data_IF_225580845880
#
_entry.id   IF_225580845880
#
_cell.length_a   1.000
_cell.length_b   1.000
_cell.length_c   1.000
_cell.angle_alpha   90.00
_cell.angle_beta   90.00
_cell.angle_gamma   90.00
#
_symmetry.space_group_name_H-M   'P 1'
#
loop_
_entity.id
_entity.type
_entity.pdbx_description
1 polymer ?
#
# COMPACT_ATOMS: atom_id res chain seq x y z
N UNK A 1 44.36 -72.44 -26.15
CA UNK A 1 44.63 -72.50 -27.21
C UNK A 1 44.18 -71.75 -27.90
N UNK A 2 44.52 -70.84 -28.55
CA UNK A 2 45.54 -70.04 -30.55
C UNK A 2 43.89 -69.83 -31.37
N UNK A 3 44.41 -68.18 -31.42
CA UNK A 3 45.11 -67.49 -32.56
C UNK A 3 44.93 -66.55 -32.56
N UNK A 4 46.13 -66.01 -32.99
CA UNK A 4 46.18 -64.36 -33.43
C UNK A 4 45.57 -64.18 -34.73
N UNK A 5 45.59 -62.74 -34.88
CA UNK A 5 45.58 -62.24 -36.41
C UNK A 5 45.66 -60.63 -36.43
N UNK A 6 46.50 -60.41 -36.67
CA UNK A 6 48.11 -58.89 -36.93
C UNK A 6 46.47 -58.17 -38.47
N UNK A 7 46.33 -57.13 -38.25
CA UNK A 7 46.17 -56.31 -39.36
C UNK A 7 46.47 -54.73 -39.29
N UNK A 8 47.14 -54.36 -39.61
CA UNK A 8 47.67 -53.02 -40.40
C UNK A 8 47.07 -51.67 -40.70
N UNK A 9 47.74 -51.10 -40.13
CA UNK A 9 48.07 -49.28 -40.48
C UNK A 9 47.35 -48.84 -41.70
N UNK A 10 46.77 -47.82 -41.57
CA UNK A 10 46.76 -47.06 -43.04
C UNK A 10 46.68 -45.07 -42.30
N UNK A 11 47.78 -44.64 -41.90
CA UNK A 11 47.75 -43.26 -41.79
C UNK A 11 47.30 -42.53 -43.11
N UNK A 12 46.29 -41.30 -42.99
CA UNK A 12 46.15 -40.29 -43.68
C UNK A 12 46.07 -38.91 -42.71
N UNK A 13 46.91 -38.34 -42.92
CA UNK A 13 46.83 -37.11 -42.69
C UNK A 13 46.22 -36.15 -43.41
N UNK A 14 44.89 -35.48 -43.01
CA UNK A 14 44.03 -34.36 -43.16
C UNK A 14 44.73 -33.12 -42.52
N UNK A 15 45.17 -32.30 -43.23
CA UNK A 15 45.20 -31.12 -42.58
C UNK A 15 43.94 -30.19 -42.76
N UNK A 16 43.18 -30.19 -41.59
CA UNK A 16 42.72 -29.15 -40.90
C UNK A 16 42.64 -27.87 -40.95
N UNK A 17 42.58 -26.53 -41.12
CA UNK A 17 42.52 -25.14 -40.90
C UNK A 17 41.55 -24.82 -39.74
N UNK A 18 42.29 -24.30 -38.62
CA UNK A 18 41.35 -24.20 -37.68
C UNK A 18 40.74 -22.67 -37.67
N UNK A 19 39.68 -22.75 -37.96
CA UNK A 19 38.93 -21.31 -37.42
C UNK A 19 38.84 -21.58 -35.84
N UNK A 20 38.92 -20.33 -35.51
CA UNK A 20 39.28 -20.00 -34.15
C UNK A 20 37.80 -20.21 -33.62
N UNK A 21 37.55 -21.35 -32.47
CA UNK A 21 36.19 -20.78 -31.86
C UNK A 21 36.18 -20.02 -30.97
N UNK A 22 35.47 -18.55 -31.38
CA UNK A 22 35.50 -17.60 -29.79
C UNK A 22 34.62 -18.43 -28.95
N UNK A 23 34.86 -18.43 -28.04
CA UNK A 23 33.86 -18.99 -26.75
C UNK A 23 32.41 -18.61 -26.46
N UNK A 24 31.85 -18.86 -26.88
CA UNK A 24 29.92 -18.28 -26.93
C UNK A 24 30.27 -18.21 -25.18
N UNK A 25 29.81 -16.64 -25.20
CA UNK A 25 29.47 -16.39 -23.80
C UNK A 25 28.25 -17.30 -23.09
N UNK A 26 27.62 -17.91 -22.26
CA UNK A 26 26.79 -18.59 -22.25
C UNK A 26 25.94 -17.34 -21.71
N UNK A 27 24.62 -17.27 -22.85
CA UNK A 27 23.41 -16.59 -22.83
C UNK A 27 22.55 -17.17 -21.82
N UNK A 28 23.05 -15.89 -20.38
CA UNK A 28 22.14 -16.13 -19.30
C UNK A 28 20.69 -16.61 -19.95
N UNK A 29 20.51 -17.87 -19.28
CA UNK A 29 19.02 -18.60 -18.78
C UNK A 29 18.41 -17.61 -18.19
N UNK A 30 17.73 -16.16 -18.78
CA UNK A 30 16.56 -15.27 -17.97
C UNK A 30 15.22 -15.75 -17.14
N UNK A 31 15.74 -16.71 -16.37
CA UNK A 31 14.97 -17.38 -15.69
C UNK A 31 14.20 -16.32 -15.00
N UNK A 32 12.61 -16.28 -14.47
CA UNK A 32 11.90 -15.21 -14.08
C UNK A 32 12.41 -14.98 -12.48
N UNK A 33 12.64 -14.15 -11.95
CA UNK A 33 13.01 -14.27 -10.33
C UNK A 33 11.47 -14.21 -9.46
N UNK A 34 11.22 -14.79 -8.51
CA UNK A 34 10.09 -15.55 -7.93
C UNK A 34 10.27 -14.13 -6.83
N UNK A 35 9.20 -13.37 -6.47
CA UNK A 35 9.06 -12.43 -6.06
C UNK A 35 7.78 -12.45 -5.25
N UNK A 36 7.58 -12.04 -3.56
CA UNK A 36 6.35 -12.19 -2.65
C UNK A 36 6.26 -10.90 -2.19
N UNK A 37 5.00 -10.38 -2.82
CA UNK A 37 4.47 -9.41 -1.63
C UNK A 37 3.39 -9.09 -0.92
N UNK A 38 3.95 -9.23 0.16
CA UNK A 38 2.74 -9.26 1.41
C UNK A 38 1.94 -8.12 1.47
N UNK A 39 0.81 -7.94 1.36
CA UNK A 39 -0.30 -7.14 0.98
C UNK A 39 -0.61 -7.12 2.73
N UNK A 40 -1.37 -5.62 3.36
CA UNK A 40 -1.77 -5.43 4.68
C UNK A 40 -3.12 -5.93 5.10
N UNK A 41 -3.86 -5.99 3.44
CA UNK A 41 -5.22 -6.37 3.61
C UNK A 41 -6.03 -7.11 2.52
N UNK A 42 -6.87 -7.42 2.88
CA UNK A 42 -7.74 -8.74 1.81
C UNK A 42 -7.65 -8.14 0.68
N UNK A 43 -7.77 -8.44 -0.47
CA UNK A 43 -8.08 -8.01 -1.90
C UNK A 43 -8.93 -6.96 -2.09
N UNK A 44 -8.62 -5.79 -2.20
CA UNK A 44 -9.58 -5.05 -2.64
C UNK A 44 -8.78 -3.45 -3.52
N UNK A 45 -9.63 -2.45 -3.92
CA UNK A 45 -8.91 -1.91 -5.05
C UNK A 45 -7.51 -0.89 -4.53
N UNK A 46 -7.29 -1.14 -3.02
CA UNK A 46 -6.44 -0.65 -2.08
C UNK A 46 -5.17 -1.02 -3.12
N UNK A 47 -4.89 -2.18 -3.01
CA UNK A 47 -3.90 -3.06 -4.00
C UNK A 47 -3.89 -3.00 -5.25
N UNK A 48 -5.10 -2.14 -6.18
CA UNK A 48 -5.37 -2.28 -7.04
C UNK A 48 -4.33 -1.95 -8.54
N UNK A 49 -3.07 -1.56 -8.17
CA UNK A 49 -1.56 -1.36 -8.98
C UNK A 49 -1.15 -2.51 -8.57
N UNK A 50 -0.87 -2.84 -7.56
CA UNK A 50 -0.11 -4.00 -7.93
C UNK A 50 -0.79 -5.30 -8.24
N UNK A 51 -2.36 -5.31 -8.21
CA UNK A 51 -2.94 -6.46 -9.04
C UNK A 51 -2.45 -6.25 -10.75
N UNK A 52 -3.03 -4.95 -10.98
CA UNK A 52 -2.81 -4.57 -12.59
C UNK A 52 -1.12 -5.01 -12.82
N UNK A 53 -0.60 -4.42 -12.03
CA UNK A 53 1.03 -5.19 -12.37
C UNK A 53 1.26 -6.57 -12.92
N UNK A 54 0.77 -7.55 -11.91
CA UNK A 54 0.84 -8.77 -11.72
C UNK A 54 -0.42 -9.11 -13.46
N UNK A 55 -1.04 -8.72 -14.00
CA UNK A 55 -2.40 -8.94 -14.59
C UNK A 55 -1.86 -8.52 -16.09
N UNK A 56 -1.35 -7.50 -15.84
CA UNK A 56 -1.01 -6.70 -16.85
C UNK A 56 0.68 -6.85 -17.79
N UNK A 57 1.28 -7.94 -16.96
CA UNK A 57 2.39 -8.07 -17.17
C UNK A 57 3.39 -7.29 -16.83
N UNK A 58 3.49 -6.44 -16.26
CA UNK A 58 4.62 -5.71 -15.97
C UNK A 58 5.60 -5.67 -14.98
N UNK A 59 5.35 -6.56 -13.76
CA UNK A 59 6.46 -7.42 -13.04
C UNK A 59 6.76 -8.41 -14.32
N UNK A 60 6.47 -9.25 -15.18
CA UNK A 60 7.03 -10.03 -16.07
C UNK A 60 8.06 -9.61 -17.01
N UNK A 61 7.52 -8.36 -17.92
CA UNK A 61 8.47 -7.49 -18.32
C UNK A 61 10.09 -7.30 -17.77
N UNK A 62 9.88 -6.59 -16.23
CA UNK A 62 11.19 -6.95 -15.34
C UNK A 62 11.70 -7.99 -15.42
N UNK A 63 11.30 -9.19 -15.66
CA UNK A 63 11.96 -10.76 -15.03
C UNK A 63 11.70 -11.36 -13.65
N UNK A 64 10.07 -10.12 -13.40
CA UNK A 64 9.92 -10.68 -12.01
C UNK A 64 8.72 -11.88 -11.82
N UNK A 65 8.48 -13.10 -11.69
CA UNK A 65 7.02 -13.10 -11.14
C UNK A 65 6.61 -12.88 -9.78
N UNK A 66 5.82 -12.16 -9.86
CA UNK A 66 5.26 -11.74 -8.42
C UNK A 66 4.11 -12.40 -7.91
N UNK A 67 4.17 -13.04 -6.68
CA UNK A 67 2.78 -13.60 -6.48
C UNK A 67 2.54 -12.23 -4.78
N UNK A 68 1.21 -12.06 -4.65
CA UNK A 68 0.58 -11.15 -4.11
C UNK A 68 0.09 -12.23 -2.92
N UNK A 69 0.82 -11.64 -1.77
CA UNK A 69 -0.30 -12.96 -0.69
C UNK A 69 -1.21 -11.54 0.29
N UNK A 70 -2.43 -12.26 0.21
CA UNK A 70 -3.27 -11.97 0.83
C UNK A 70 -2.76 -11.05 2.71
N UNK A 71 -3.53 -9.68 2.73
CA UNK A 71 -3.34 -9.98 4.36
C UNK A 71 -4.92 -9.61 4.60
N UNK A 72 -4.88 -9.32 6.15
CA UNK A 72 -5.92 -9.59 6.89
C UNK A 72 -5.65 -9.03 8.13
N UNK A 73 -6.87 -9.22 9.00
CA UNK A 73 -6.63 -9.19 11.05
C UNK A 73 -5.31 -9.28 11.74
N UNK A 74 -5.12 -10.80 11.43
CA UNK A 74 -4.38 -11.18 12.26
C UNK A 74 -2.81 -11.21 11.36
N UNK A 75 -2.84 -10.44 10.53
CA UNK A 75 -1.73 -10.38 9.54
C UNK A 75 -0.68 -9.09 9.51
N UNK A 76 0.79 -9.25 10.21
CA UNK A 76 1.10 -8.42 10.37
C UNK A 76 2.56 -7.82 9.02
N UNK A 77 2.21 -7.16 8.52
CA UNK A 77 3.19 -7.12 7.17
C UNK A 77 4.68 -7.10 7.16
N UNK A 78 4.37 -6.05 7.93
CA UNK A 78 6.15 -5.60 8.62
C UNK A 78 6.78 -6.60 9.15
N UNK A 79 6.27 -7.49 9.88
CA UNK A 79 6.78 -8.81 10.99
C UNK A 79 7.35 -10.04 9.52
N UNK A 80 6.19 -9.66 8.86
CA UNK A 80 6.12 -11.21 7.69
C UNK A 80 7.64 -11.01 6.40
N UNK A 81 7.40 -9.33 6.27
CA UNK A 81 9.27 -9.00 5.82
C UNK A 81 10.00 -9.01 6.62
N UNK A 82 10.07 -8.85 7.72
CA UNK A 82 11.21 -8.80 8.74
C UNK A 82 11.85 -10.16 8.96
N UNK A 83 10.69 -11.25 9.22
CA UNK A 83 11.24 -12.62 9.37
C UNK A 83 11.75 -12.97 7.84
N UNK A 84 11.63 -12.49 6.31
CA UNK A 84 11.68 -12.98 4.95
C UNK A 84 10.90 -13.83 4.70
N UNK A 85 9.90 -14.05 4.95
CA UNK A 85 9.09 -14.87 4.25
C UNK A 85 8.23 -13.94 3.53
N UNK A 86 8.43 -12.66 3.29
CA UNK A 86 8.03 -12.07 1.81
C UNK A 86 9.56 -11.46 1.61
N UNK A 87 9.70 -10.77 0.48
CA UNK A 87 10.56 -9.83 -0.01
C UNK A 87 10.36 -8.71 0.24
N UNK A 88 8.73 -7.94 0.06
CA UNK A 88 8.51 -7.13 -0.09
C UNK A 88 7.02 -6.66 0.74
N UNK A 89 6.68 -5.96 1.37
CA UNK A 89 5.49 -5.29 2.02
C UNK A 89 4.93 -3.92 2.14
N UNK A 90 3.31 -4.03 1.85
CA UNK A 90 3.03 -2.74 1.99
C UNK A 90 2.46 -3.01 3.43
N UNK A 91 2.91 -1.45 4.27
CA UNK A 91 2.30 -1.31 5.42
C UNK A 91 2.09 0.39 5.87
N UNK A 92 1.74 0.56 6.62
CA UNK A 92 1.48 2.26 6.74
C UNK A 92 3.02 2.45 7.63
N UNK A 93 3.33 3.68 7.38
CA UNK A 93 4.49 4.31 7.80
C UNK A 93 4.72 4.17 9.45
N UNK A 94 3.26 4.76 10.24
CA UNK A 94 3.72 4.81 11.56
C UNK A 94 3.84 3.21 12.15
N UNK A 95 3.25 2.31 11.84
CA UNK A 95 3.02 0.67 12.18
C UNK A 95 4.46 0.09 11.93
N UNK A 96 5.09 0.78 10.61
CA UNK A 96 6.43 0.10 10.39
C UNK A 96 7.86 0.88 11.52
N UNK A 97 7.13 1.83 11.66
CA UNK A 97 8.03 2.65 12.50
C UNK A 97 8.20 1.86 13.88
N UNK A 98 6.95 1.92 14.16
CA UNK A 98 6.90 1.36 15.38
C UNK A 98 7.42 -0.19 15.72
N UNK A 99 6.75 -0.93 14.54
CA UNK A 99 7.82 -2.63 14.30
C UNK A 99 9.86 -2.00 14.07
N UNK A 100 10.36 -1.00 13.07
CA UNK A 100 11.49 -0.88 13.70
C UNK A 100 12.20 -0.53 14.79
N UNK A 101 11.30 0.43 15.49
CA UNK A 101 12.07 0.39 16.87
C UNK A 101 12.08 -0.54 18.08
N UNK A 102 11.02 -2.12 17.85
CA UNK A 102 10.77 -3.37 18.12
C UNK A 102 12.18 -4.25 17.37
N UNK A 103 13.11 -3.31 16.55
CA UNK A 103 14.59 -4.13 15.85
C UNK A 103 13.55 -4.83 14.72
N UNK A 104 12.46 -4.38 14.00
CA UNK A 104 12.50 -4.67 12.27
C UNK A 104 13.26 -4.02 11.22
N UNK A 105 14.09 -4.80 10.66
CA UNK A 105 14.91 -4.27 9.61
C UNK A 105 14.12 -4.57 7.96
N UNK A 106 13.14 -3.19 8.28
CA UNK A 106 12.82 -3.03 6.83
C UNK A 106 13.26 -1.63 7.17
N UNK A 107 12.73 -1.32 5.69
CA UNK A 107 12.81 0.24 4.70
C UNK A 107 12.05 0.35 4.16
N UNK A 108 11.50 1.64 4.27
CA UNK A 108 10.55 2.13 3.46
C UNK A 108 11.09 2.66 1.85
N UNK A 109 11.04 2.11 0.93
CA UNK A 109 11.47 2.28 -0.59
C UNK A 109 10.65 2.85 -1.89
N UNK A 110 9.16 2.80 -1.35
CA UNK A 110 8.18 3.93 -2.04
C UNK A 110 7.20 4.00 -1.73
N UNK A 111 6.77 5.26 -1.17
CA UNK A 111 5.45 6.00 -0.47
C UNK A 111 3.96 6.49 -1.66
N UNK A 112 3.60 4.84 -1.81
CA UNK A 112 2.43 4.60 -2.79
C UNK A 112 1.34 5.90 -1.87
N UNK A 113 0.66 6.10 -1.36
CA UNK A 113 -0.22 6.85 -0.70
C UNK A 113 0.25 8.18 -0.19
N UNK A 114 0.65 9.24 -0.85
CA UNK A 114 0.94 10.57 -0.67
C UNK A 114 0.13 11.21 0.38
N UNK A 115 -0.68 10.79 0.80
CA UNK A 115 -1.89 10.81 1.37
C UNK A 115 -2.67 9.82 2.27
N UNK A 116 -3.25 10.97 3.66
CA UNK A 116 -4.04 9.67 4.39
C UNK A 116 -5.55 9.62 3.69
N UNK A 117 -5.77 8.31 3.64
CA UNK A 117 -7.59 8.33 3.45
C UNK A 117 -8.42 8.32 4.65
N UNK A 118 -7.84 8.82 6.01
CA UNK A 118 -8.57 7.88 7.22
C UNK A 118 -9.37 9.39 7.60
N UNK A 119 -10.36 9.13 7.74
CA UNK A 119 -11.44 9.57 8.47
C UNK A 119 -12.23 9.56 9.96
N UNK A 120 -12.92 10.26 10.44
CA UNK A 120 -13.87 10.02 11.74
C UNK A 120 -14.89 10.55 11.02
N UNK A 121 -16.36 9.79 11.22
CA UNK A 121 -17.38 10.23 10.41
C UNK A 121 -18.72 10.38 11.73
N UNK A 122 -19.18 11.26 11.86
CA UNK A 122 -20.34 11.43 12.65
C UNK A 122 -22.01 11.50 11.89
N UNK A 123 -23.12 11.53 12.26
CA UNK A 123 -24.30 11.75 12.05
C UNK A 123 -24.52 13.61 11.98
N UNK A 124 -24.70 13.99 10.78
CA UNK A 124 -24.96 15.35 10.25
C UNK A 124 -25.52 16.16 11.68
N UNK A 125 -26.42 15.68 12.59
CA UNK A 125 -27.36 16.24 13.32
C UNK A 125 -26.67 15.91 14.75
N UNK A 126 -25.56 14.92 14.86
CA UNK A 126 -25.11 15.04 16.27
C UNK A 126 -24.18 16.24 16.66
N UNK A 127 -24.40 17.37 15.96
CA UNK A 127 -22.91 18.48 16.60
C UNK A 127 -21.68 18.67 16.10
N UNK A 128 -21.59 17.23 16.14
CA UNK A 128 -20.09 17.10 16.21
C UNK A 128 -19.06 17.41 14.76
N UNK A 129 -18.44 18.29 14.58
CA UNK A 129 -17.89 19.38 14.01
C UNK A 129 -16.00 18.97 13.85
N UNK A 130 -15.73 19.23 14.87
CA UNK A 130 -14.19 18.81 15.53
C UNK A 130 -13.69 18.08 16.01
N UNK A 131 -12.73 17.52 15.98
CA UNK A 131 -12.25 16.67 17.31
C UNK A 131 -12.16 17.31 18.96
N UNK A 132 -12.55 18.39 19.03
CA UNK A 132 -13.22 18.75 20.29
C UNK A 132 -14.37 18.36 20.92
N UNK A 133 -15.30 18.07 19.65
CA UNK A 133 -16.75 17.94 20.48
C UNK A 133 -16.52 16.64 20.58
N UNK A 134 -15.71 15.75 20.66
CA UNK A 134 -15.16 14.27 21.04
C UNK A 134 -15.90 13.96 22.53
N UNK A 135 -15.44 15.51 23.31
CA UNK A 135 -15.74 15.22 24.54
C UNK A 135 -16.78 14.28 25.09
N UNK A 136 -16.75 13.47 25.79
CA UNK A 136 -17.62 12.98 26.62
C UNK A 136 -18.74 11.36 25.60
N UNK A 137 -18.01 11.89 23.89
CA UNK A 137 -18.49 11.03 23.24
C UNK A 137 -17.93 9.20 23.13
N UNK A 138 -18.81 8.23 22.71
CA UNK A 138 -18.08 7.52 21.77
C UNK A 138 -17.49 7.06 20.99
N UNK A 139 -16.17 7.12 20.82
CA UNK A 139 -15.47 7.12 19.66
C UNK A 139 -15.19 5.70 19.29
N UNK A 140 -15.19 5.48 18.40
CA UNK A 140 -15.01 4.02 17.48
C UNK A 140 -13.47 4.27 16.60
N UNK A 141 -13.02 3.35 17.20
CA UNK A 141 -11.90 3.13 16.55
C UNK A 141 -10.91 1.47 16.19
N UNK A 142 -10.83 1.33 15.10
CA UNK A 142 -10.19 -0.17 14.31
C UNK A 142 -9.32 -0.62 15.95
N UNK A 143 -8.15 0.57 16.85
CA UNK A 143 -7.18 -0.54 16.97
C UNK A 143 -6.21 -0.75 16.36
N UNK A 144 -5.08 -1.73 16.68
CA UNK A 144 -3.81 -2.27 16.08
C UNK A 144 -3.21 -1.78 15.01
N UNK A 145 -3.15 -0.14 15.62
CA UNK A 145 -2.21 0.89 14.82
C UNK A 145 -2.91 1.54 13.94
N UNK A 146 -4.45 1.87 13.85
CA UNK A 146 -5.51 2.44 12.88
C UNK A 146 -5.67 4.33 13.29
N UNK A 147 -5.43 3.52 14.80
CA UNK A 147 -6.00 5.03 15.45
C UNK A 147 -5.10 6.37 15.72
N UNK A 148 -3.72 6.12 15.16
CA UNK A 148 -2.78 7.36 15.78
C UNK A 148 -2.96 8.49 14.99
N UNK A 149 -3.69 8.87 13.75
CA UNK A 149 -4.12 9.79 13.56
C UNK A 149 -5.19 10.89 14.08
N UNK A 150 -6.43 9.95 14.87
CA UNK A 150 -7.46 9.91 16.23
C UNK A 150 -6.87 10.44 17.14
N UNK A 151 -5.81 9.86 17.51
CA UNK A 151 -5.19 10.22 19.00
C UNK A 151 -4.35 11.49 18.82
N UNK A 152 -3.83 11.80 17.93
CA UNK A 152 -3.15 13.15 17.56
C UNK A 152 -4.37 13.97 17.19
N UNK A 153 -5.39 13.78 16.63
CA UNK A 153 -6.48 14.80 16.49
C UNK A 153 -6.70 15.21 17.56
N UNK A 154 -6.87 14.56 18.76
CA UNK A 154 -7.76 14.50 20.14
C UNK A 154 -6.21 15.18 20.99
N UNK A 155 -5.40 15.15 20.82
CA UNK A 155 -3.78 15.44 21.76
C UNK A 155 -3.90 17.06 21.44
N UNK A 156 -3.93 17.30 19.73
CA UNK A 156 -4.00 18.59 19.62
C UNK A 156 -5.51 19.33 19.52
N UNK A 157 -6.27 18.82 19.54
CA UNK A 157 -7.53 19.15 20.64
C UNK A 157 -7.93 19.52 21.87
N UNK A 158 -6.27 19.20 22.63
CA UNK A 158 -5.97 19.13 24.43
C UNK A 158 -7.41 17.92 24.88
N UNK A 159 -7.57 17.15 24.16
CA UNK A 159 -8.46 15.90 25.08
C UNK A 159 -7.31 14.51 25.04
N UNK A 160 -7.62 14.10 26.03
CA UNK A 160 -6.85 12.89 27.26
C UNK A 160 -7.50 11.81 26.60
N UNK A 161 -7.27 10.79 25.39
CA UNK A 161 -7.95 9.76 24.90
C UNK A 161 -8.35 8.83 26.50
N UNK A 162 -7.72 8.91 27.13
CA UNK A 162 -8.33 7.58 28.26
C UNK A 162 -8.63 8.00 29.38
N UNK A 163 -9.51 9.84 29.17
CA UNK A 163 -10.27 10.61 30.11
C UNK A 163 -11.37 11.12 29.55
N UNK A 164 -11.23 11.87 28.40
CA UNK A 164 -12.32 12.43 28.10
C UNK A 164 -13.33 12.09 26.95
N UNK A 165 -13.13 10.96 26.42
CA UNK A 165 -13.72 9.87 25.54
C UNK A 165 -13.64 8.37 25.85
N UNK A 166 -14.92 8.09 25.87
CA UNK A 166 -15.12 6.82 25.46
C UNK A 166 -14.44 5.57 24.06
N UNK A 167 -13.27 5.60 24.11
CA UNK A 167 -12.78 4.70 22.82
C UNK A 167 -13.40 3.02 23.14
N UNK A 168 -13.94 3.06 21.94
CA UNK A 168 -15.07 1.50 21.42
C UNK A 168 -14.39 1.05 20.24
N UNK A 169 -13.65 0.14 20.48
CA UNK A 169 -13.41 -0.90 19.71
C UNK A 169 -14.30 -1.21 18.58
N UNK A 170 -14.25 -0.38 17.22
CA UNK A 170 -15.43 -1.14 16.05
C UNK A 170 -14.50 -2.35 15.19
N UNK A 171 -15.73 -2.66 14.72
CA UNK A 171 -15.62 -3.63 13.39
C UNK A 171 -15.40 -2.95 12.66
N UNK A 172 -14.37 -3.60 11.33
CA UNK A 172 -14.56 -3.06 9.85
C UNK A 172 -15.38 -3.00 8.96
N UNK A 173 -16.54 -2.51 9.39
CA UNK A 173 -17.77 -2.20 9.50
C UNK A 173 -18.27 -0.41 10.01
N UNK A 174 -20.11 0.01 9.37
CA UNK A 174 -19.89 1.11 9.92
C UNK A 174 -21.42 0.87 10.52
N UNK A 175 -22.05 -0.52 10.93
CA UNK A 175 -22.98 -0.92 11.50
C UNK A 175 -23.09 -0.17 13.30
N UNK A 176 -22.12 -0.16 14.18
CA UNK A 176 -22.38 0.66 14.93
C UNK A 176 -22.70 1.90 15.16
N UNK A 177 -21.99 2.72 14.21
CA UNK A 177 -22.39 4.15 14.08
C UNK A 177 -24.01 3.97 13.04
N UNK A 178 -24.39 3.42 12.30
CA UNK A 178 -25.37 3.31 11.52
C UNK A 178 -26.64 2.73 12.61
N UNK A 179 -26.50 2.06 14.13
CA UNK A 179 -27.14 1.50 15.29
C UNK A 179 -27.30 2.46 16.21
N UNK A 180 -26.40 3.92 15.83
CA UNK A 180 -26.11 4.85 16.64
C UNK A 180 -25.42 4.11 18.27
N UNK A 181 -25.11 2.85 18.20
CA UNK A 181 -24.39 2.71 19.24
C UNK A 181 -22.82 3.59 19.95
N UNK A 182 -21.82 4.20 18.24
CA UNK A 182 -21.28 5.38 18.91
C UNK A 182 -21.39 6.58 18.21
N UNK A 183 -20.69 7.43 18.54
CA UNK A 183 -21.02 8.69 17.96
C UNK A 183 -20.15 9.31 16.88
N UNK A 184 -19.34 8.67 16.98
CA UNK A 184 -18.17 8.89 16.04
C UNK A 184 -17.83 7.59 15.44
N UNK A 185 -17.50 7.29 14.09
CA UNK A 185 -16.54 6.26 13.86
C UNK A 185 -16.15 6.42 12.79
N UNK A 186 -14.45 5.59 12.89
CA UNK A 186 -13.46 5.63 12.15
C UNK A 186 -13.73 4.95 10.76
N UNK A 187 -13.04 5.24 9.93
CA UNK A 187 -13.45 5.01 8.31
C UNK A 187 -12.28 5.41 7.56
N UNK A 188 -11.88 4.70 6.56
CA UNK A 188 -11.05 5.03 5.54
C UNK A 188 -12.29 5.48 4.45
N UNK A 189 -11.88 6.49 3.31
CA UNK A 189 -12.65 7.22 2.64
C UNK A 189 -12.95 6.35 1.06
N UNK A 190 -12.16 5.45 0.94
CA UNK A 190 -12.05 4.54 -0.01
C UNK A 190 -13.14 3.32 0.18
N UNK A 191 -13.09 3.05 1.72
CA UNK A 191 -13.67 1.61 2.30
C UNK A 191 -15.10 2.06 3.09
N UNK A 192 -14.81 2.21 4.39
CA UNK A 192 -15.84 1.97 5.81
C UNK A 192 -16.83 3.58 4.87
N UNK A 193 -16.31 4.66 5.08
CA UNK A 193 -17.41 5.55 4.26
C UNK A 193 -18.09 5.18 2.79
N UNK A 194 -17.62 4.56 1.75
CA UNK A 194 -18.53 4.08 1.02
C UNK A 194 -19.42 3.17 1.85
N UNK A 195 -19.84 2.54 2.78
CA UNK A 195 -21.08 1.04 3.28
C UNK A 195 -21.51 2.44 3.51
N UNK A 196 -21.77 3.18 4.56
CA UNK A 196 -22.18 4.46 4.87
C UNK A 196 -23.41 4.62 3.64
N UNK A 197 -22.86 5.10 2.48
CA UNK A 197 -23.54 5.81 0.89
C UNK A 197 -24.25 4.75 0.65
N UNK A 198 -23.80 3.24 0.79
CA UNK A 198 -24.46 1.91 0.65
C UNK A 198 -25.38 1.49 1.34
N UNK A 199 -25.68 2.17 2.31
CA UNK A 199 -26.69 1.74 3.42
C UNK A 199 -28.38 2.19 3.06
N UNK A 200 -29.26 1.62 3.21
CA UNK A 200 -30.40 2.58 3.12
C UNK A 200 -31.48 2.71 4.31
N UNK A 201 -31.35 3.69 4.19
CA UNK A 201 -31.73 4.97 5.25
C UNK A 201 -33.65 4.49 5.64
N UNK A 202 -33.65 3.79 6.56
CA UNK A 202 -34.59 2.82 6.78
C UNK A 202 -35.95 3.80 7.02
N UNK A 203 -36.21 5.03 6.96
CA UNK A 203 -37.04 6.03 6.92
C UNK A 203 -37.68 6.44 5.90
N UNK A 204 -36.47 6.52 4.71
CA UNK A 204 -37.02 7.16 3.24
C UNK A 204 -36.84 6.27 2.35
N UNK A 205 -36.36 4.58 2.25
CA UNK A 205 -36.47 3.69 1.82
C UNK A 205 -35.09 4.24 0.56
N UNK A 206 -34.21 4.79 0.91
CA UNK A 206 -33.26 5.23 -0.17
C UNK A 206 -31.83 5.19 0.32
N UNK A 207 -31.10 5.43 -0.41
CA UNK A 207 -29.99 5.36 0.03
C UNK A 207 -29.13 6.42 0.89
N UNK A 208 -28.25 6.32 1.93
CA UNK A 208 -27.57 7.55 2.64
C UNK A 208 -26.78 8.70 1.84
N UNK A 209 -26.71 9.83 1.86
CA UNK A 209 -26.20 10.87 1.32
C UNK A 209 -24.70 11.07 2.03
N UNK A 210 -23.86 11.83 1.15
CA UNK A 210 -23.08 12.72 2.03
C UNK A 210 -23.35 13.76 3.11
N UNK A 211 -25.03 14.44 2.49
CA UNK A 211 -25.30 15.20 3.34
C UNK A 211 -26.00 14.87 4.46
N UNK A 212 -25.87 13.08 4.94
CA UNK A 212 -26.40 12.58 6.23
C UNK A 212 -25.43 12.82 7.64
N UNK A 213 -24.31 12.64 6.72
CA UNK A 213 -22.66 12.88 7.82
C UNK A 213 -22.28 14.05 7.82
N UNK A 214 -21.15 13.80 8.94
CA UNK A 214 -20.32 14.95 9.19
C UNK A 214 -18.85 14.28 8.75
N UNK A 215 -18.09 14.43 8.54
CA UNK A 215 -16.62 13.91 7.98
C UNK A 215 -15.66 14.86 8.85
N UNK A 216 -14.63 14.43 9.54
CA UNK A 216 -13.51 14.80 10.29
C UNK A 216 -12.28 14.22 9.31
N UNK A 217 -11.78 15.10 8.51
CA UNK A 217 -10.28 14.82 7.66
C UNK A 217 -9.28 15.04 8.53
N UNK A 218 -8.92 14.16 8.54
CA UNK A 218 -7.26 14.22 9.01
C UNK A 218 -6.27 15.22 8.94
N UNK A 219 -6.43 15.17 7.40
CA UNK A 219 -5.32 16.55 6.79
C UNK A 219 -5.91 17.83 6.75
N UNK A 220 -7.27 17.67 7.02
CA UNK A 220 -7.95 19.12 6.91
C UNK A 220 -7.48 19.93 8.64
N UNK A 221 -7.32 18.55 9.37
CA UNK A 221 -6.87 18.86 10.77
C UNK A 221 -5.91 19.06 10.98
N UNK A 222 -4.82 18.14 10.30
CA UNK A 222 -3.87 18.65 10.40
C UNK A 222 -2.29 17.37 11.20
N UNK A 223 -3.41 16.40 11.24
CA UNK A 223 -2.96 15.41 11.83
C UNK A 223 -2.66 13.80 11.27
N UNK A 224 -3.20 14.18 9.99
CA UNK A 224 -2.15 13.11 9.09
C UNK A 224 -1.22 12.42 9.37
N UNK A 225 -1.31 11.46 8.52
CA UNK A 225 -0.12 10.35 8.27
C UNK A 225 0.20 9.87 7.39
N UNK A 226 1.33 9.19 6.78
CA UNK A 226 1.49 8.24 5.68
C UNK A 226 0.97 7.16 5.84
N UNK A 227 0.34 6.82 4.74
CA UNK A 227 -0.10 5.46 5.00
C UNK A 227 0.79 4.23 4.03
N UNK A 228 -0.18 4.07 3.06
CA UNK A 228 0.70 2.50 2.44
C UNK A 228 1.78 3.13 1.62
N UNK A 229 3.02 2.32 2.19
CA UNK A 229 4.30 2.30 1.42
C UNK A 229 4.92 1.04 1.13
N UNK A 230 5.86 0.84 0.29
CA UNK A 230 5.97 -0.83 0.53
C UNK A 230 7.58 0.00 0.80
N UNK A 231 7.66 -1.30 1.64
CA UNK A 231 8.88 -2.00 2.39
C UNK A 231 9.69 -3.00 1.71
N UNK A 232 11.16 -2.72 2.05
CA UNK A 232 11.83 -3.75 1.73
C UNK A 232 13.20 -4.31 2.84
N UNK A 233 13.71 -5.37 2.86
CA UNK A 233 15.03 -5.72 4.09
C UNK A 233 15.58 -4.82 4.12
N UNK A 234 16.23 -4.03 5.13
CA UNK A 234 17.11 -3.48 5.05
C UNK A 234 18.41 -3.82 4.99
N UNK A 235 18.41 -4.95 5.63
CA UNK A 235 20.10 -6.05 5.17
C UNK A 235 20.03 -6.27 3.87
N UNK A 236 18.97 -6.91 3.28
CA UNK A 236 19.40 -7.29 1.56
C UNK A 236 19.21 -6.01 0.97
N UNK A 237 19.24 -4.59 0.80
CA UNK A 237 19.57 -3.58 0.30
C UNK A 237 21.02 -3.63 0.35
N UNK A 238 21.98 -4.22 1.18
CA UNK A 238 23.39 -4.47 1.05
C UNK A 238 23.85 -5.15 0.05
N UNK A 239 23.17 -6.04 -0.79
CA UNK A 239 23.17 -6.19 -1.97
C UNK A 239 23.04 -6.04 -3.39
N UNK A 240 24.25 -5.78 -4.42
CA UNK A 240 23.66 -4.70 -5.75
C UNK A 240 22.45 -5.98 -6.35
N UNK A 241 22.38 -6.83 -6.34
CA UNK A 241 21.52 -7.85 -6.62
C UNK A 241 20.08 -7.51 -6.50
N UNK A 242 19.79 -7.68 -4.80
CA UNK A 242 18.34 -6.77 -4.59
C UNK A 242 18.24 -5.38 -4.63
N UNK A 243 19.57 -4.73 -4.84
CA UNK A 243 19.02 -3.11 -5.22
C UNK A 243 18.56 -3.15 -6.47
N UNK A 244 18.99 -3.89 -7.42
CA UNK A 244 18.27 -3.57 -8.85
C UNK A 244 16.98 -4.46 -9.19
N UNK A 245 17.15 -5.59 -8.18
CA UNK A 245 15.38 -6.30 -8.31
C UNK A 245 14.35 -5.22 -8.00
N UNK A 246 14.84 -4.37 -6.78
CA UNK A 246 13.89 -3.38 -5.83
C UNK A 246 13.36 -2.60 -6.58
N UNK A 247 14.19 -1.91 -7.65
CA UNK A 247 14.44 -0.53 -8.84
C UNK A 247 13.53 -1.68 -9.81
N UNK A 248 13.73 -2.51 -10.44
CA UNK A 248 12.70 -3.24 -11.65
C UNK A 248 11.01 -3.22 -10.36
N UNK A 249 11.39 -3.90 -9.59
CA UNK A 249 10.05 -4.00 -8.43
C UNK A 249 9.28 -2.91 -8.85
N UNK A 250 10.17 -2.07 -8.44
CA UNK A 250 9.14 -0.51 -8.13
C UNK A 250 8.65 0.32 -9.70
N UNK A 251 9.50 -0.15 -10.49
CA UNK A 251 8.98 0.59 -12.13
C UNK A 251 7.46 -0.12 -12.25
N UNK A 252 7.80 -1.58 -12.44
CA UNK A 252 6.48 -2.33 -12.85
C UNK A 252 5.49 -1.65 -11.99
N UNK A 253 5.77 -1.69 -10.42
CA UNK A 253 4.52 -1.17 -9.51
C UNK A 253 3.91 0.27 -9.85
N UNK A 254 4.91 1.20 -10.36
CA UNK A 254 4.55 2.33 -10.89
C UNK A 254 3.86 2.22 -11.98
N UNK A 255 4.28 1.57 -13.17
CA UNK A 255 3.38 1.31 -14.32
C UNK A 255 1.70 0.93 -13.75
N UNK A 256 1.57 -0.41 -13.32
CA UNK A 256 0.63 -0.39 -12.74
C UNK A 256 -0.39 0.27 -11.79
N UNK A 257 0.08 1.16 -11.32
CA UNK A 257 -0.79 2.58 -10.76
C UNK A 257 -0.67 3.44 -11.79
N UNK A 258 0.03 3.43 -12.70
CA UNK A 258 -0.55 4.83 -13.98
C UNK A 258 -1.75 3.29 -14.60
N UNK A 259 -1.79 2.49 -15.03
CA UNK A 259 -3.03 1.89 -15.36
C UNK A 259 -4.18 1.99 -14.66
N UNK A 260 -3.91 1.73 -13.84
CA UNK A 260 -4.93 1.93 -12.83
C UNK A 260 -6.06 3.15 -12.89
N UNK A 261 -4.83 4.48 -12.88
CA UNK A 261 -5.55 6.05 -13.05
C UNK A 261 -6.26 5.88 -14.45
N UNK A 262 -5.70 5.27 -15.43
CA UNK A 262 -6.12 5.77 -16.51
C UNK A 262 -7.16 4.89 -17.09
N UNK A 263 -7.42 3.97 -16.17
CA UNK A 263 -8.55 2.93 -17.09
C UNK A 263 -8.78 2.04 -15.28
N UNK A 264 -9.60 2.77 -14.64
CA UNK A 264 -10.35 2.67 -13.29
C UNK A 264 -11.01 1.83 -13.21
N UNK A 265 -12.12 1.46 -14.21
CA UNK A 265 -13.04 0.35 -14.68
C UNK A 265 -12.44 -0.99 -14.94
N UNK A 266 -11.45 -0.89 -15.64
CA UNK A 266 -11.12 -2.47 -15.92
C UNK A 266 -9.62 -2.50 -14.44
N UNK A 267 -9.20 -1.56 -14.05
CA UNK A 267 -8.41 -2.04 -12.45
C UNK A 267 -9.95 -2.56 -11.13
N UNK A 268 -10.91 -2.06 -10.82
CA UNK A 268 -12.14 -2.74 -10.83
C UNK A 268 -12.54 -4.11 -11.32
N UNK A 269 -12.33 -3.97 -12.37
CA UNK A 269 -12.97 -5.49 -12.70
C UNK A 269 -11.57 -6.82 -12.63
N UNK A 270 -10.47 -6.42 -12.77
CA UNK A 270 -9.24 -6.95 -12.17
C UNK A 270 -9.17 -7.06 -10.59
N UNK A 271 -9.73 -6.60 -9.81
CA UNK A 271 -9.45 -6.63 -8.50
C UNK A 271 -11.02 -7.87 -8.19
N UNK A 272 -11.81 -7.46 -8.56
CA UNK A 272 -13.09 -8.20 -8.26
C UNK A 272 -12.97 -9.72 -8.92
N UNK A 273 -12.34 -9.69 -9.95
CA UNK A 273 -11.47 -11.23 -10.13
C UNK A 273 -10.55 -11.93 -9.68
N UNK A 274 -9.73 -11.31 -9.30
CA UNK A 274 -8.76 -11.67 -7.69
C UNK A 274 -9.69 -12.27 -6.66
N UNK A 275 -10.94 -12.44 -6.21
CA UNK A 275 -11.67 -12.52 -5.36
C UNK A 275 -12.28 -11.45 -4.43
N UNK A 276 -12.02 -10.31 -4.58
CA UNK A 276 -12.71 -9.73 -3.48
C UNK A 276 -14.23 -9.41 -3.19
N UNK A 277 -14.11 -9.60 -1.75
CA UNK A 277 -15.32 -9.93 -1.55
C UNK A 277 -16.48 -8.07 -1.49
N UNK A 278 -16.00 -7.31 -2.23
CA UNK A 278 -16.88 -6.40 -1.92
C UNK A 278 -17.24 -5.81 -3.61
N UNK A 279 -18.23 -5.45 -3.91
CA UNK A 279 -19.15 -5.26 -5.08
C UNK A 279 -18.81 -4.67 -6.12
N UNK A 280 -18.97 -4.25 -7.08
CA UNK A 280 -18.15 -3.68 -8.34
C UNK A 280 -18.85 -2.09 -7.97
N UNK A 281 -19.65 -1.71 -7.55
CA UNK A 281 -19.93 -0.14 -6.97
C UNK A 281 -19.03 -0.21 -5.90
N UNK A 282 -18.79 -0.67 -5.31
CA UNK A 282 -17.79 -0.44 -4.05
C UNK A 282 -16.73 -0.30 -4.54
N UNK A 283 -15.87 -1.35 -5.53
CA UNK A 283 -14.56 -1.30 -5.55
C UNK A 283 -14.23 -0.24 -6.76
N UNK A 284 -15.26 0.18 -7.57
CA UNK A 284 -14.94 1.72 -8.21
C UNK A 284 -14.88 2.48 -7.70
N UNK A 285 -15.70 2.93 -6.73
CA UNK A 285 -15.48 4.21 -5.40
C UNK A 285 -13.97 3.72 -4.71
N UNK A 286 -14.00 2.59 -4.72
CA UNK A 286 -12.90 2.82 -3.49
C UNK A 286 -11.19 3.13 -4.55
N UNK A 287 -11.50 2.80 -6.15
CA UNK A 287 -10.47 2.86 -7.06
C UNK A 287 -10.39 4.43 -7.15
N UNK A 288 -11.47 5.24 -7.53
CA UNK A 288 -11.57 6.51 -7.58
C UNK A 288 -11.02 7.16 -6.21
N UNK A 289 -11.20 6.93 -4.75
CA UNK A 289 -10.81 7.69 -3.97
C UNK A 289 -9.45 7.44 -3.44
N UNK A 290 -9.06 6.12 -3.70
CA UNK A 290 -7.54 5.95 -3.73
C UNK A 290 -6.39 6.58 -4.79
N UNK A 291 -7.24 6.66 -5.92
CA UNK A 291 -6.70 7.99 -7.23
C UNK A 291 -6.25 9.21 -6.68
N UNK A 292 -7.20 9.87 -5.58
CA UNK A 292 -7.48 11.07 -5.32
C UNK A 292 -6.13 11.10 -4.08
N UNK A 293 -5.92 9.54 -3.23
CA UNK A 293 -4.29 9.58 -2.82
C UNK A 293 -3.18 9.64 -3.01
N UNK A 294 -3.04 9.04 -4.83
CA UNK A 294 -1.95 8.55 -5.08
C UNK A 294 -1.59 10.07 -6.31
N UNK A 295 -3.27 10.46 -6.68
CA UNK A 295 -2.54 11.22 -7.48
C UNK A 295 -3.28 12.67 -7.66
N UNK A 296 -2.72 13.54 -8.34
CA UNK A 296 -1.24 14.06 -8.69
C UNK A 296 -0.32 13.68 -7.90
N UNK A 297 0.77 12.96 -8.18
CA UNK A 297 2.03 12.95 -7.47
C UNK A 297 2.65 14.05 -7.23
N UNK A 298 3.47 13.68 -6.68
CA UNK A 298 4.88 14.98 -6.57
C UNK A 298 5.37 15.35 -7.63
N UNK A 299 6.17 16.33 -7.87
CA UNK A 299 6.57 16.23 -9.04
C UNK A 299 7.56 15.78 -9.50
N UNK A 300 8.24 14.92 -8.63
CA UNK A 300 9.46 13.83 -8.92
C UNK A 300 8.51 12.75 -8.95
N UNK A 301 7.35 12.11 -9.16
CA UNK A 301 6.37 11.07 -9.57
C UNK A 301 6.16 10.36 -8.33
N UNK A 302 4.62 9.34 -8.85
CA UNK A 302 4.19 8.55 -7.56
C UNK A 302 5.33 7.55 -6.77
N UNK A 303 4.81 7.84 -5.56
CA UNK A 303 6.08 6.62 -5.07
C UNK A 303 7.14 7.97 -4.19
N UNK A 304 7.56 8.76 -4.49
CA UNK A 304 8.76 9.26 -3.82
C UNK A 304 8.05 9.49 -2.35
N UNK A 305 8.72 9.84 -1.40
CA UNK A 305 8.96 10.20 -0.25
C UNK A 305 8.85 11.37 0.50
N UNK A 306 8.24 12.30 -0.10
CA UNK A 306 8.00 13.90 0.77
C UNK A 306 8.41 13.74 1.73
N UNK A 307 9.82 14.52 2.55
CA UNK A 307 10.38 14.78 3.53
C UNK A 307 9.32 15.25 4.55
N UNK A 308 8.71 16.27 4.41
CA UNK A 308 7.75 16.90 5.10
C UNK A 308 6.70 16.02 5.69
N UNK A 309 6.08 15.52 4.94
CA UNK A 309 5.32 14.71 5.32
C UNK A 309 5.75 13.46 6.13
N UNK A 310 6.91 12.98 5.80
CA UNK A 310 8.08 12.02 6.20
C UNK A 310 7.83 12.94 8.02
N UNK A 311 8.53 13.81 8.11
CA UNK A 311 8.52 14.68 9.19
C UNK A 311 7.54 14.88 10.23
N UNK A 312 6.24 15.32 9.49
CA UNK A 312 5.04 15.22 9.94
C UNK A 312 4.55 13.86 11.11
N UNK A 313 5.21 12.66 9.93
CA UNK A 313 4.54 11.46 10.04
C UNK A 313 5.08 10.87 11.51
N UNK A 314 6.72 11.32 11.52
CA UNK A 314 7.62 11.00 12.66
C UNK A 314 7.20 11.57 14.05
N UNK A 315 7.13 12.69 14.10
CA UNK A 315 6.51 14.32 14.81
C UNK A 315 5.00 13.93 15.72
N UNK A 316 4.12 13.19 15.00
CA UNK A 316 3.17 12.77 15.27
C UNK A 316 3.07 11.21 16.00
N UNK A 317 4.08 10.72 15.45
CA UNK A 317 4.56 9.47 16.03
C UNK A 317 5.39 9.16 17.41
N UNK A 318 5.86 10.56 17.71
CA UNK A 318 6.62 11.15 18.88
C UNK A 318 6.10 11.70 20.11
N UNK A 319 4.47 12.27 19.57
CA UNK A 319 3.66 13.29 20.19
C UNK A 319 2.19 12.12 20.61
N UNK A 320 1.57 12.30 19.84
CA UNK A 320 0.23 11.62 19.72
C UNK A 320 0.56 10.99 20.85
N UNK A 321 -0.76 10.94 22.16
CA UNK A 321 -0.57 10.19 23.37
C UNK A 321 -2.23 8.97 23.08
N UNK A 322 -1.73 8.08 23.24
CA UNK A 322 -2.82 7.03 23.06
C UNK A 322 -3.46 6.83 24.55
N UNK A 323 -4.60 5.90 24.90
CA UNK A 323 -5.42 5.75 26.20
C UNK A 323 -4.46 5.57 27.29
N UNK A 324 -3.49 5.17 26.98
CA UNK A 324 -2.20 5.08 28.23
C UNK A 324 -1.34 5.97 28.71
N UNK A 325 -1.77 6.57 27.52
CA UNK A 325 -0.64 7.98 27.82
C UNK A 325 0.96 7.79 27.05
N UNK A 326 0.95 6.76 26.21
CA UNK A 326 1.96 6.22 25.37
C UNK A 326 2.05 6.63 23.91
N UNK A 327 3.28 6.86 23.18
CA UNK A 327 3.48 7.15 21.76
C UNK A 327 3.56 5.77 21.33
N UNK A 328 3.24 6.39 19.52
CA UNK A 328 3.86 5.28 18.69
C UNK A 328 5.16 4.79 18.93
N UNK A 329 6.22 6.55 18.78
CA UNK A 329 7.57 5.98 18.81
C UNK A 329 7.87 6.76 19.90
N UNK A 330 9.02 6.16 20.80
CA UNK A 330 9.80 7.16 22.23
C UNK A 330 10.72 7.66 21.35
N UNK A 331 11.21 7.74 20.73
CA UNK A 331 12.40 7.81 19.96
C UNK A 331 12.68 8.44 18.28
N UNK A 332 13.24 9.12 18.09
CA UNK A 332 13.39 9.39 16.06
C UNK A 332 13.64 7.92 15.75
N UNK A 333 14.05 8.04 14.29
CA UNK A 333 14.08 6.62 13.95
C UNK A 333 15.24 6.60 13.57
N UNK A 334 16.31 5.43 13.62
CA UNK A 334 17.53 5.48 13.16
C UNK A 334 17.56 4.59 12.25
N UNK A 335 19.25 5.13 11.36
CA UNK A 335 19.47 3.92 10.70
C UNK A 335 18.68 4.24 9.24
N UNK A 336 18.85 3.66 7.95
CA UNK A 336 18.06 3.45 7.18
C UNK A 336 16.20 2.95 6.97
N UNK A 337 15.69 4.65 7.45
CA UNK A 337 14.39 4.23 7.99
C UNK A 337 13.76 4.33 6.38
N UNK A 338 13.73 5.09 5.62
CA UNK A 338 13.41 5.85 4.25
C UNK A 338 14.56 5.72 3.04
N UNK A 339 14.30 5.47 1.96
CA UNK A 339 15.35 6.02 0.60
C UNK A 339 14.75 6.58 -0.45
N UNK A 340 14.80 7.27 -0.92
CA UNK A 340 14.02 7.65 -2.32
C UNK A 340 15.05 7.42 -3.53
N UNK A 341 16.33 6.17 -3.09
CA UNK A 341 17.19 6.39 -4.53
C UNK A 341 16.37 4.97 -5.69
N UNK A 342 16.01 3.73 -5.12
CA UNK A 342 15.37 3.03 -5.73
C UNK A 342 14.01 3.37 -6.54
N UNK A 343 13.27 4.22 -5.99
CA UNK A 343 12.00 5.01 -6.41
C UNK A 343 12.36 5.79 -7.55
N UNK A 344 13.34 7.04 -7.38
CA UNK A 344 13.87 7.93 -8.64
C UNK A 344 14.67 6.97 -9.22
N UNK A 345 15.28 5.62 -9.51
CA UNK A 345 15.91 5.07 -11.00
C UNK A 345 14.64 4.56 -11.53
N UNK A 346 13.70 3.70 -10.77
CA UNK A 346 12.21 3.23 -11.18
C UNK A 346 11.43 4.50 -11.67
N UNK A 347 11.52 5.44 -11.34
CA UNK A 347 10.29 6.58 -12.16
C UNK A 347 11.65 6.81 -13.54
N UNK A 348 13.03 7.19 -13.32
CA UNK A 348 13.58 7.62 -14.42
C UNK A 348 13.82 6.76 -15.50
N UNK A 349 13.64 5.61 -15.42
CA UNK A 349 13.10 4.14 -16.35
C UNK A 349 11.92 4.13 -17.06
N UNK A 350 10.79 4.48 -16.00
CA UNK A 350 9.29 4.72 -16.33
C UNK A 350 8.81 5.99 -17.16
N UNK A 351 9.55 6.71 -16.82
CA UNK A 351 9.70 8.14 -17.49
C UNK A 351 9.71 8.21 -18.98
N UNK A 352 11.15 7.69 -19.33
CA UNK A 352 12.06 6.97 -20.61
C UNK A 352 10.90 6.20 -21.36
N UNK A 353 10.03 5.44 -20.79
CA UNK A 353 9.81 4.87 -21.70
C UNK A 353 8.00 5.41 -21.90
N UNK A 354 7.76 6.37 -21.39
CA UNK A 354 6.81 7.19 -21.79
C UNK A 354 5.35 6.93 -21.03
N UNK A 355 5.74 6.82 -19.59
CA UNK A 355 4.24 6.67 -18.52
C UNK A 355 4.44 7.96 -18.01
N UNK A 356 3.28 8.55 -17.52
CA UNK A 356 2.78 10.26 -17.00
C UNK A 356 3.34 8.88 -15.59
N UNK A 357 4.35 9.60 -14.42
CA UNK A 357 4.72 9.00 -13.53
C UNK A 357 3.36 10.25 -12.36
N UNK A 358 3.38 11.55 -12.40
CA UNK A 358 2.80 12.43 -12.07
C UNK A 358 1.48 12.64 -12.19
N UNK A 359 0.84 11.82 -13.29
CA UNK A 359 -0.55 12.35 -12.88
C UNK A 359 -1.60 13.59 -12.87
N UNK A 360 -0.38 14.80 -13.26
CA UNK A 360 -1.09 16.04 -13.32
C UNK A 360 -2.62 16.29 -13.96
N UNK A 361 -2.46 15.23 -15.24
CA UNK A 361 -4.15 15.54 -15.76
C UNK A 361 -5.34 14.62 -14.82
N UNK A 362 -4.95 14.00 -14.08
CA UNK A 362 -5.88 12.99 -13.32
C UNK A 362 -7.03 14.07 -12.74
N UNK A 363 -8.46 13.35 -13.00
CA UNK A 363 -9.64 14.38 -12.51
C UNK A 363 -10.32 13.09 -11.83
N UNK A 364 -10.99 13.00 -10.79
CA UNK A 364 -11.83 11.94 -9.83
C UNK A 364 -13.14 12.14 -10.82
N UNK A 365 -12.96 10.57 -11.03
CA UNK A 365 -14.84 10.65 -11.55
C UNK A 365 -15.72 10.76 -10.33
N UNK A 366 -17.26 10.88 -10.95
CA UNK A 366 -18.28 10.74 -10.06
C UNK A 366 -19.02 9.21 -10.38
N UNK A 367 -18.62 8.47 -9.30
CA UNK A 367 -19.15 7.05 -9.00
C UNK A 367 -20.83 7.11 -8.21
N UNK A 368 -21.57 5.97 -9.04
CA UNK A 368 -22.92 6.21 -8.43
C UNK A 368 -22.84 4.54 -7.41
N UNK A 369 -23.02 4.96 -6.09
CA UNK A 369 -22.81 3.83 -5.33
C UNK A 369 -24.79 3.31 -5.29
N UNK A 370 -23.81 1.73 -5.59
CA UNK A 370 -25.51 0.66 -5.43
C UNK A 370 -25.91 0.16 -3.65
N UNK A 371 -26.91 0.15 -3.57
CA UNK A 371 -27.31 -0.62 -2.09
C UNK A 371 -26.61 -1.78 -2.00
N UNK A 372 -25.58 -1.73 -0.75
CA UNK A 372 -24.43 -2.58 -0.39
C UNK A 372 -23.49 -3.13 -1.45
N UNK A 373 -23.22 -2.44 -2.23
CA UNK A 373 -21.61 -2.26 -2.88
C UNK A 373 -21.72 -2.74 -4.02
N UNK A 374 -23.06 -3.27 -4.55
CA UNK A 374 -22.81 -4.54 -5.64
C UNK A 374 -22.68 -4.29 -7.45
#
# INVERSE_FOLDING_TARGET
>A
MRRYLVAASLLLLLTACGTADTPATPAASGGVTPIKLQLQWFFQAQFAGYIAAVDQGFYKEQGLDVQLLEGGVDIVPQTVLAQGKADYAVAWVPKALASREQGAGITDVGQIFARSGTYQVAWKDSGITTPADFKGKKVGNWGFGNEFELFAGMTKAGLDAGKDVTLVQQQFDMQALLKKEIDVAQAMSYNEYAQLLEATNPATGKLYTPGDFQIIDWKTNGSAMLQDAVWANTEKLNDPAYQQQTVKFLAATVKGWAYCRDNPEACRDLVVAKGSKLGKSHQLWQMNEINKLVWPATTAGVGMIDEAAWKQTVDISLTAKNQTGDTVLTKQPTGLAYTNDYIKQALDQVKAAGTDVTGTAFQPQTVTLTAGGA
#
